data_IF_450222030078
#
_entry.id   IF_450222030078
#
_cell.length_a   1.000
_cell.length_b   1.000
_cell.length_c   1.000
_cell.angle_alpha   90.00
_cell.angle_beta   90.00
_cell.angle_gamma   90.00
#
_symmetry.space_group_name_H-M   'P 1'
#
loop_
_entity.id
_entity.type
_entity.pdbx_description
1 polymer ?
#
# COMPACT_ATOMS: atom_id res chain seq x y z
N UNK A 1 4.51 1.57 -15.46
CA UNK A 1 3.95 1.24 -14.52
C UNK A 1 2.39 1.43 -15.21
N UNK A 2 1.01 0.27 -14.63
CA UNK A 2 -0.09 -0.03 -15.07
C UNK A 2 -0.55 1.21 -14.89
N UNK A 3 -1.51 1.50 -15.65
CA UNK A 3 -2.72 2.73 -15.36
C UNK A 3 -3.48 2.48 -14.03
N UNK A 4 -3.96 3.27 -13.15
CA UNK A 4 -4.75 3.45 -11.87
C UNK A 4 -6.07 2.52 -12.46
N UNK A 5 -6.54 3.15 -13.78
CA UNK A 5 -7.84 1.51 -13.77
C UNK A 5 -7.30 0.57 -14.56
N UNK A 6 -6.43 -0.08 -14.53
CA UNK A 6 -5.98 -1.24 -14.89
C UNK A 6 -5.56 -2.12 -13.68
N UNK A 7 -5.33 -1.18 -12.91
CA UNK A 7 -5.21 -1.71 -10.77
C UNK A 7 -6.22 -2.13 -10.41
N UNK A 8 -7.12 -1.18 -10.97
CA UNK A 8 -8.56 -1.31 -10.23
C UNK A 8 -9.20 -2.39 -10.95
N UNK A 9 -9.41 -2.49 -12.43
CA UNK A 9 -9.88 -3.80 -12.49
C UNK A 9 -9.04 -5.30 -12.24
N UNK A 10 -8.13 -5.22 -11.95
CA UNK A 10 -7.26 -6.54 -11.56
C UNK A 10 -7.81 -6.51 -10.33
N UNK A 11 -7.82 -5.48 -9.39
CA UNK A 11 -8.16 -5.40 -7.81
C UNK A 11 -9.24 -6.08 -7.55
N UNK A 12 -10.04 -5.58 -8.60
CA UNK A 12 -11.68 -5.94 -8.97
C UNK A 12 -11.71 -7.52 -9.23
N UNK A 13 -10.81 -8.30 -10.02
CA UNK A 13 -10.77 -9.31 -10.33
C UNK A 13 -10.62 -10.57 -9.23
N UNK A 14 -9.71 -9.60 -8.14
CA UNK A 14 -9.23 -10.53 -7.12
C UNK A 14 -10.05 -10.16 -5.71
N UNK A 15 -11.72 -9.57 -6.15
CA UNK A 15 -12.27 -9.45 -5.00
C UNK A 15 -13.17 -10.06 -4.63
N UNK A 16 -13.23 -10.98 -5.51
CA UNK A 16 -13.84 -12.59 -4.80
C UNK A 16 -12.99 -13.19 -3.65
N UNK A 17 -13.80 -14.04 -2.88
CA UNK A 17 -13.23 -14.04 -1.53
C UNK A 17 -12.18 -14.75 -1.45
N UNK A 18 -10.59 -13.60 -1.34
CA UNK A 18 -9.65 -14.55 -0.78
C UNK A 18 -9.59 -15.34 0.35
N UNK A 19 -9.57 -17.08 0.13
CA UNK A 19 -9.98 -18.15 0.62
C UNK A 19 -8.65 -17.74 2.21
N UNK A 20 -9.35 -17.79 3.06
CA UNK A 20 -8.45 -17.48 4.66
C UNK A 20 -7.11 -18.48 4.16
N UNK A 21 -6.10 -17.86 4.02
CA UNK A 21 -5.07 -18.70 3.54
C UNK A 21 -4.19 -18.78 2.66
N UNK A 22 -5.13 -18.10 1.73
CA UNK A 22 -4.37 -17.87 -0.15
C UNK A 22 -3.07 -16.45 0.43
N UNK A 23 -2.13 -17.06 0.21
CA UNK A 23 -0.51 -16.05 0.56
C UNK A 23 -0.42 -15.74 -0.88
N UNK A 24 -1.00 -16.31 -1.80
CA UNK A 24 -0.52 -15.94 -3.42
C UNK A 24 -1.06 -14.53 -3.50
N UNK A 25 -2.66 -14.95 -2.83
CA UNK A 25 -3.66 -14.07 -3.28
C UNK A 25 -3.19 -12.87 -2.75
N UNK A 26 -2.92 -12.44 -1.32
CA UNK A 26 -2.53 -11.49 -0.57
C UNK A 26 -0.91 -10.90 -1.07
N UNK A 27 -0.20 -11.62 -1.37
CA UNK A 27 0.50 -11.29 -2.09
C UNK A 27 0.80 -10.11 -3.39
N UNK A 28 0.05 -10.77 -4.70
CA UNK A 28 -0.60 -10.44 -5.69
C UNK A 28 -1.60 -9.06 -5.15
N UNK A 29 -1.93 -8.78 -4.61
CA UNK A 29 -2.98 -7.73 -3.62
C UNK A 29 -2.05 -6.67 -3.40
N UNK A 30 -0.77 -7.19 -2.43
CA UNK A 30 -0.13 -6.09 -2.11
C UNK A 30 1.00 -5.04 -3.21
N UNK A 31 0.76 -5.94 -3.66
CA UNK A 31 1.86 -5.70 -5.17
C UNK A 31 1.16 -4.40 -5.93
N UNK A 32 -0.19 -4.97 -6.63
CA UNK A 32 -1.70 -4.00 -6.79
C UNK A 32 -1.73 -3.11 -5.72
N UNK A 33 -1.77 -3.01 -4.54
CA UNK A 33 -1.90 -1.59 -4.20
C UNK A 33 -0.99 -0.96 -4.07
N UNK A 34 0.47 -1.50 -3.80
CA UNK A 34 1.55 -0.39 -4.24
C UNK A 34 1.97 0.14 -5.63
N UNK A 35 1.53 -0.43 -6.56
CA UNK A 35 1.77 0.13 -7.34
C UNK A 35 0.07 1.43 -7.39
N UNK A 36 -0.68 0.85 -6.97
CA UNK A 36 -2.07 1.93 -7.47
C UNK A 36 -1.49 3.17 -6.63
N UNK A 37 -0.68 3.32 -5.13
CA UNK A 37 -0.06 4.39 -4.58
C UNK A 37 0.41 5.54 -5.34
N UNK A 38 1.59 4.63 -6.54
CA UNK A 38 2.47 5.50 -7.17
C UNK A 38 1.74 5.76 -7.82
N UNK A 39 0.28 4.89 -8.51
CA UNK A 39 -0.20 5.52 -9.41
C UNK A 39 -1.12 7.30 -9.92
N UNK A 40 -1.72 6.83 -7.86
CA UNK A 40 -2.23 7.76 -7.68
C UNK A 40 -1.78 9.14 -7.57
N UNK A 41 -0.63 8.81 -7.03
CA UNK A 41 0.46 9.88 -7.08
C UNK A 41 0.62 10.87 -8.11
N UNK A 42 1.12 9.94 -8.88
CA UNK A 42 1.28 10.24 -10.18
C UNK A 42 0.66 11.02 -10.82
N UNK A 43 -0.81 10.66 -10.56
CA UNK A 43 -2.00 11.62 -11.34
C UNK A 43 -2.14 12.86 -10.53
N UNK A 44 -2.02 13.28 -9.36
CA UNK A 44 -2.25 13.88 -8.89
C UNK A 44 -0.88 15.09 -9.11
N UNK A 45 0.05 14.81 -9.89
CA UNK A 45 1.42 15.39 -9.96
C UNK A 45 2.64 15.89 -8.86
N UNK A 46 1.86 14.64 -7.54
CA UNK A 46 2.58 14.96 -6.41
C UNK A 46 4.26 14.22 -6.96
N UNK A 47 4.65 15.18 -5.92
CA UNK A 47 6.38 14.82 -6.68
C UNK A 47 6.14 13.17 -5.81
N UNK A 48 6.93 12.28 -6.50
CA UNK A 48 7.54 11.01 -6.08
C UNK A 48 8.24 11.49 -5.00
N UNK A 49 8.31 10.79 -3.82
CA UNK A 49 8.89 10.95 -2.59
C UNK A 49 10.29 10.83 -2.53
N UNK A 50 10.83 12.32 -3.08
CA UNK A 50 12.25 12.22 -3.36
C UNK A 50 12.87 12.36 -1.41
N UNK A 51 13.60 11.30 -1.29
CA UNK A 51 14.72 11.22 0.14
C UNK A 51 14.75 12.55 0.68
N UNK A 52 14.30 13.92 0.21
CA UNK A 52 14.62 14.87 0.59
C UNK A 52 13.53 15.69 1.29
N UNK A 53 11.89 14.79 0.96
CA UNK A 53 10.86 15.36 1.34
C UNK A 53 10.62 14.86 3.08
N UNK A 54 11.27 13.47 3.49
CA UNK A 54 11.65 12.67 4.62
C UNK A 54 12.52 13.80 5.40
N UNK A 55 13.43 14.88 5.07
CA UNK A 55 14.34 15.50 5.72
C UNK A 55 13.58 16.78 6.31
N UNK A 56 12.34 17.17 5.78
CA UNK A 56 11.78 18.60 5.92
C UNK A 56 10.84 18.03 7.37
N UNK A 57 10.46 17.53 7.34
CA UNK A 57 9.36 16.64 8.21
C UNK A 57 7.98 17.25 8.36
N UNK A 58 7.53 17.92 6.47
CA UNK A 58 6.16 18.13 6.46
C UNK A 58 5.69 17.34 5.75
N UNK A 59 4.63 16.58 5.72
CA UNK A 59 3.88 15.88 5.36
C UNK A 59 3.23 16.04 4.19
N UNK A 60 3.48 15.33 2.90
CA UNK A 60 2.66 15.37 1.35
C UNK A 60 1.76 16.10 1.50
N UNK A 61 0.97 16.84 0.92
CA UNK A 61 0.12 17.35 0.37
C UNK A 61 -1.25 16.12 0.57
N UNK A 62 -2.25 16.22 1.18
CA UNK A 62 -3.48 15.46 0.94
C UNK A 62 -3.90 14.85 -0.99
N UNK A 63 -3.65 13.67 -1.41
CA UNK A 63 -4.01 13.06 -2.30
C UNK A 63 -4.88 12.34 -2.67
N UNK A 64 -6.02 12.76 -3.16
CA UNK A 64 -7.69 12.06 -3.27
C UNK A 64 -7.03 10.78 -3.45
N UNK A 65 -8.21 10.13 -2.61
CA UNK A 65 -8.23 8.64 -3.13
C UNK A 65 -6.76 7.71 -1.96
N UNK A 66 -5.84 8.75 -2.15
CA UNK A 66 -4.32 7.80 -1.45
C UNK A 66 -4.48 7.45 0.03
N UNK A 67 -5.41 8.12 0.48
CA UNK A 67 -5.70 7.15 2.01
C UNK A 67 -6.45 6.35 2.02
N UNK A 68 -7.53 5.85 0.99
CA UNK A 68 -8.21 4.36 0.82
C UNK A 68 -7.07 3.18 0.90
N UNK A 69 -6.27 3.76 -0.75
CA UNK A 69 -4.95 3.07 -0.89
C UNK A 69 -4.24 2.45 0.22
N UNK A 70 -3.96 3.21 1.26
CA UNK A 70 -2.89 3.20 1.93
C UNK A 70 -3.76 2.21 3.26
N UNK A 71 -4.91 2.44 3.28
CA UNK A 71 -5.48 1.74 4.80
C UNK A 71 -5.45 0.06 4.03
N UNK A 72 -5.80 -0.09 2.81
CA UNK A 72 -5.82 -1.30 2.51
C UNK A 72 -4.30 -2.09 2.39
N UNK A 73 -3.47 -0.60 1.61
CA UNK A 73 -2.12 -1.37 1.64
C UNK A 73 -1.53 -1.93 3.17
N UNK A 74 -1.69 -1.21 4.47
CA UNK A 74 -1.22 -1.34 6.19
C UNK A 74 -2.04 -2.82 6.02
N UNK A 75 -3.53 -3.19 5.86
CA UNK A 75 -4.18 -4.54 6.09
C UNK A 75 -3.47 -5.42 4.96
N UNK A 76 -2.91 -5.63 3.80
CA UNK A 76 -2.14 -6.34 3.19
C UNK A 76 -1.14 -6.76 4.15
N UNK A 77 -0.19 -5.89 4.36
CA UNK A 77 0.94 -5.78 5.27
C UNK A 77 0.80 -7.19 6.50
N UNK A 78 0.14 -5.95 7.31
CA UNK A 78 -0.41 -6.80 8.85
C UNK A 78 -1.08 -7.82 8.74
N UNK A 79 -1.66 -8.45 7.49
CA UNK A 79 -2.32 -9.80 7.39
C UNK A 79 -0.75 -10.63 7.03
N UNK A 80 -0.10 -10.16 5.81
CA UNK A 80 1.14 -10.87 5.53
C UNK A 80 2.18 -10.92 6.96
N UNK A 81 2.44 -9.69 7.55
CA UNK A 81 3.30 -10.29 8.82
C UNK A 81 2.21 -11.23 10.18
N UNK A 82 1.35 -11.72 9.96
CA UNK A 82 0.56 -12.84 10.64
C UNK A 82 1.01 -14.14 10.14
N UNK A 83 1.42 -14.31 8.91
CA UNK A 83 1.95 -15.38 8.36
C UNK A 83 3.51 -15.84 8.18
N UNK A 84 3.79 -15.05 8.86
CA UNK A 84 5.34 -15.09 9.20
C UNK A 84 5.65 -15.68 10.63
N UNK A 85 6.98 -16.72 10.29
CA UNK A 85 7.70 -17.74 11.41
C UNK A 85 9.07 -16.60 12.15
N UNK A 86 9.29 -16.20 10.88
CA UNK A 86 10.52 -15.43 11.33
C UNK A 86 10.44 -14.08 11.50
N UNK A 87 10.88 -13.70 12.87
CA UNK A 87 10.79 -12.52 13.95
C UNK A 87 11.43 -11.19 13.05
N UNK A 88 12.12 -11.44 11.75
CA UNK A 88 12.46 -10.55 11.29
C UNK A 88 12.19 -10.19 9.85
N UNK A 89 11.16 -10.85 9.68
CA UNK A 89 10.33 -10.94 8.04
C UNK A 89 8.95 -10.23 8.81
N UNK A 90 8.29 -10.88 9.80
CA UNK A 90 7.73 -10.13 11.17
C UNK A 90 8.03 -8.80 11.04
N UNK A 91 8.97 -8.91 11.85
CA UNK A 91 9.11 -6.79 11.58
C UNK A 91 9.10 -6.04 10.46
N UNK A 92 10.02 -6.48 9.83
CA UNK A 92 10.19 -5.58 8.65
C UNK A 92 8.37 -5.53 7.94
N UNK A 93 7.43 -6.38 8.03
CA UNK A 93 6.11 -6.16 7.44
C UNK A 93 5.56 -5.24 8.31
N UNK A 94 5.44 -5.30 9.77
CA UNK A 94 4.96 -4.38 10.83
C UNK A 94 5.83 -3.25 10.04
N UNK A 95 7.34 -2.61 10.12
CA UNK A 95 7.64 -1.51 9.56
C UNK A 95 6.70 -0.98 8.22
N UNK A 96 6.68 -1.52 7.54
CA UNK A 96 6.15 -1.60 6.03
C UNK A 96 5.07 -0.86 6.38
N UNK A 97 4.00 -1.72 6.93
CA UNK A 97 2.70 -1.40 8.02
C UNK A 97 2.69 0.08 8.18
N UNK A 98 3.71 0.30 9.40
CA UNK A 98 3.59 1.63 9.53
C UNK A 98 3.97 2.92 8.82
N UNK A 99 5.21 2.41 7.66
CA UNK A 99 5.23 3.44 6.90
C UNK A 99 4.48 3.60 5.96
N UNK A 100 3.31 3.13 5.47
CA UNK A 100 1.93 3.13 4.64
C UNK A 100 0.72 3.83 5.87
N UNK A 101 0.77 3.47 7.28
CA UNK A 101 -0.10 3.84 7.96
C UNK A 101 -1.21 5.29 6.99
N UNK A 102 -2.11 5.37 6.85
CA UNK A 102 -2.53 6.69 6.73
C UNK A 102 -2.71 7.53 7.63
N UNK A 103 -1.91 8.86 7.60
CA UNK A 103 -1.98 9.90 8.56
C UNK A 103 -3.15 10.23 8.93
N UNK A 104 -3.51 10.66 10.74
CA UNK A 104 -4.73 11.10 11.20
C UNK A 104 -4.94 12.26 11.06
N UNK A 105 -4.26 13.27 10.17
CA UNK A 105 -4.15 14.43 10.11
C UNK A 105 -4.54 15.01 8.49
N UNK A 106 -5.99 15.06 8.32
CA UNK A 106 -6.35 15.98 7.05
C UNK A 106 -6.86 17.29 7.70
#
# INVERSE_FOLDING_TARGET
>A
LPGEREIDAALDALAAPVVAGDEAGWLLRTELYEWKLDAVRARAGAPTPRRRWLRMGLPPPPVPGERAVRAELEQCYRWLARQRQRPQEYERLIDLSHAVRPQTRF
#
